data_IF_028440961370
#
_entry.id   IF_028440961370
#
_cell.length_a   1.000
_cell.length_b   1.000
_cell.length_c   1.000
_cell.angle_alpha   90.00
_cell.angle_beta   90.00
_cell.angle_gamma   90.00
#
_symmetry.space_group_name_H-M   'P 1'
#
loop_
_entity.id
_entity.type
_entity.pdbx_description
1 polymer ?
#
# COMPACT_ATOMS: atom_id res chain seq x y z
N UNK A 1 26.18 -16.41 -16.14
CA UNK A 1 24.72 -16.76 -16.42
C UNK A 1 23.87 -17.48 -15.40
N UNK A 2 24.14 -19.09 -15.62
CA UNK A 2 23.45 -19.88 -15.43
C UNK A 2 23.97 -20.31 -13.87
N UNK A 3 25.25 -20.24 -13.37
CA UNK A 3 25.33 -19.95 -12.30
C UNK A 3 25.11 -19.47 -11.10
N UNK A 4 24.51 -18.09 -11.89
CA UNK A 4 24.44 -16.50 -10.81
C UNK A 4 22.99 -17.20 -10.48
N UNK A 5 21.96 -17.26 -11.67
CA UNK A 5 20.81 -17.79 -11.61
C UNK A 5 20.04 -18.79 -10.69
N UNK A 6 21.35 -19.94 -10.81
CA UNK A 6 21.22 -21.15 -9.70
C UNK A 6 21.47 -20.62 -8.12
N UNK A 7 22.37 -19.86 -7.99
CA UNK A 7 22.71 -19.29 -6.37
C UNK A 7 21.30 -18.10 -6.00
N UNK A 8 21.09 -17.69 -6.58
CA UNK A 8 19.96 -16.61 -6.18
C UNK A 8 18.51 -17.70 -6.58
N UNK A 9 18.03 -18.45 -6.91
CA UNK A 9 17.28 -19.06 -6.51
C UNK A 9 17.61 -20.72 -5.14
N UNK A 10 18.93 -20.60 -4.99
CA UNK A 10 19.04 -21.65 -3.50
C UNK A 10 19.06 -20.49 -2.99
N UNK A 11 19.54 -19.20 -2.61
CA UNK A 11 18.90 -18.31 -1.98
C UNK A 11 17.30 -18.12 -1.24
N UNK A 12 16.98 -18.26 -2.51
CA UNK A 12 15.14 -18.03 -2.46
C UNK A 12 14.20 -18.91 -1.27
N UNK A 13 15.01 -20.56 -1.51
CA UNK A 13 14.36 -21.31 -0.68
C UNK A 13 15.32 -21.58 0.21
N UNK A 14 16.54 -20.43 0.79
CA UNK A 14 16.31 -21.06 2.18
C UNK A 14 16.08 -20.00 3.19
N UNK A 15 15.63 -18.74 2.37
CA UNK A 15 14.88 -17.80 3.19
C UNK A 15 13.14 -18.21 3.70
N UNK A 16 12.85 -19.32 3.08
CA UNK A 16 11.61 -19.72 3.71
C UNK A 16 11.39 -20.39 4.95
N UNK A 17 12.51 -20.23 5.70
CA UNK A 17 12.61 -20.83 7.18
C UNK A 17 12.00 -20.12 8.21
N UNK A 18 11.61 -18.65 8.35
CA UNK A 18 11.59 -18.09 10.05
C UNK A 18 11.11 -16.32 9.42
N UNK A 19 9.88 -16.30 8.33
CA UNK A 19 9.07 -15.27 8.60
C UNK A 19 8.09 -15.42 8.59
N UNK A 20 7.20 -14.49 8.90
CA UNK A 20 5.89 -14.83 9.42
C UNK A 20 5.55 -15.78 10.46
N UNK A 21 4.55 -14.57 11.76
CA UNK A 21 3.94 -15.47 12.76
C UNK A 21 2.70 -15.33 13.03
N UNK A 22 2.10 -16.27 12.01
CA UNK A 22 0.43 -16.19 12.22
C UNK A 22 -0.82 -16.67 13.29
N UNK A 23 0.32 -16.74 14.33
CA UNK A 23 -0.29 -16.91 15.89
C UNK A 23 -0.83 -15.34 15.89
N UNK A 24 -0.02 -14.09 15.25
CA UNK A 24 -0.63 -12.86 15.53
C UNK A 24 -1.66 -12.06 14.64
N UNK A 25 -2.11 -13.40 14.07
CA UNK A 25 -2.81 -12.70 13.36
C UNK A 25 -4.54 -12.52 13.79
N UNK A 26 -4.90 -11.28 13.56
CA UNK A 26 -5.77 -10.68 14.03
C UNK A 26 -5.72 -9.89 15.59
N UNK A 27 -4.48 -9.45 15.40
CA UNK A 27 -3.87 -8.88 16.97
C UNK A 27 -3.29 -6.98 16.24
N UNK A 28 -3.20 -6.92 15.01
CA UNK A 28 -2.70 -5.84 14.20
C UNK A 28 -4.37 -4.92 13.89
N UNK A 29 -4.40 -3.74 13.54
CA UNK A 29 -5.18 -2.79 13.45
C UNK A 29 -4.85 -1.92 12.09
N UNK A 30 -5.35 -0.98 11.64
CA UNK A 30 -4.69 -0.17 10.66
C UNK A 30 -4.74 -0.62 9.50
N UNK A 31 -5.14 -1.98 9.23
CA UNK A 31 -4.96 -2.50 8.29
C UNK A 31 -5.17 -1.85 6.38
N UNK A 32 -5.93 -0.88 6.58
CA UNK A 32 -6.08 0.21 5.46
C UNK A 32 -4.78 0.25 4.52
N UNK A 33 -3.49 0.50 5.88
CA UNK A 33 -2.27 0.74 4.79
C UNK A 33 -1.80 -0.31 4.27
N UNK A 34 -2.19 -1.91 4.17
CA UNK A 34 -1.95 -2.88 3.00
C UNK A 34 -2.44 -2.97 2.13
N UNK A 35 -3.26 -2.28 1.76
CA UNK A 35 -4.29 -2.12 0.77
C UNK A 35 -3.80 -1.10 -0.41
N UNK A 36 -3.15 -1.73 -1.04
CA UNK A 36 -2.26 -1.29 -2.36
C UNK A 36 -3.02 -0.17 -2.98
N UNK A 37 -2.05 0.93 -3.37
CA UNK A 37 -2.91 1.99 -4.51
C UNK A 37 -2.22 1.84 -5.96
N UNK A 38 -2.41 3.15 -6.82
CA UNK A 38 -1.90 2.79 -8.08
C UNK A 38 -2.51 1.81 -8.87
N UNK A 39 -2.45 1.69 -10.30
CA UNK A 39 -2.99 0.55 -10.99
C UNK A 39 -1.92 0.09 -11.81
N UNK A 40 -0.67 0.60 -11.73
CA UNK A 40 0.81 -0.40 -12.30
C UNK A 40 0.86 -1.00 -11.60
N UNK A 41 1.35 -0.59 -10.15
CA UNK A 41 2.01 -1.90 -8.98
C UNK A 41 0.81 -2.70 -8.52
N UNK A 42 -0.56 -2.43 -8.78
CA UNK A 42 -1.84 -3.72 -8.32
C UNK A 42 -1.68 -4.61 -9.58
N UNK A 43 -1.66 -3.98 -11.05
CA UNK A 43 -1.54 -4.84 -12.28
C UNK A 43 -0.45 -5.61 -12.31
N UNK A 44 0.68 -5.52 -11.63
CA UNK A 44 2.11 -6.04 -11.88
C UNK A 44 2.05 -6.99 -10.10
N UNK A 45 1.09 -7.32 -9.79
CA UNK A 45 1.13 -7.87 -7.95
C UNK A 45 1.58 -7.10 -6.47
N UNK A 46 2.20 -6.06 -7.05
CA UNK A 46 3.07 -5.56 -6.35
C UNK A 46 4.67 -5.62 -6.22
N UNK A 47 5.13 -6.84 -7.20
CA UNK A 47 6.41 -7.41 -7.50
C UNK A 47 7.73 -5.98 -8.05
N UNK A 48 6.88 -4.89 -8.54
CA UNK A 48 8.41 -4.24 -8.78
C UNK A 48 8.89 -3.32 -7.80
N UNK A 49 9.03 -3.42 -6.70
CA UNK A 49 9.17 -2.90 -5.73
C UNK A 49 11.43 -2.10 -6.09
N UNK A 50 11.38 -2.80 -7.16
CA UNK A 50 12.77 -2.36 -7.19
C UNK A 50 13.37 -1.94 -8.41
N UNK A 51 11.97 -0.97 -9.42
CA UNK A 51 11.81 -0.67 -10.32
C UNK A 51 10.39 0.44 -10.28
N UNK A 52 9.89 0.42 -9.19
CA UNK A 52 8.79 1.02 -9.12
C UNK A 52 9.63 3.01 -9.49
N UNK A 53 8.72 3.87 -9.87
CA UNK A 53 9.07 5.60 -9.90
C UNK A 53 8.37 6.36 -9.80
N UNK A 54 8.56 7.62 -9.88
CA UNK A 54 7.65 9.06 -9.31
C UNK A 54 6.52 8.25 -8.17
N UNK A 55 5.27 9.12 -8.48
CA UNK A 55 4.46 9.13 -7.42
C UNK A 55 3.99 7.32 -6.30
N UNK A 56 4.21 6.97 -7.62
CA UNK A 56 3.19 5.94 -7.19
C UNK A 56 4.35 4.79 -6.15
N UNK A 57 5.60 5.21 -6.39
CA UNK A 57 6.57 4.83 -4.98
C UNK A 57 6.50 4.82 -3.98
N UNK A 58 5.75 6.19 -3.59
CA UNK A 58 5.51 6.51 -2.27
C UNK A 58 4.92 5.16 -1.25
N UNK A 59 4.34 4.90 -1.91
CA UNK A 59 3.48 3.55 -1.48
C UNK A 59 4.33 2.02 -1.52
N UNK A 60 4.84 1.87 -2.30
CA UNK A 60 5.54 0.35 -2.66
C UNK A 60 6.97 0.36 -2.32
N UNK A 61 8.04 1.64 -3.06
CA UNK A 61 9.05 1.83 -2.46
C UNK A 61 9.57 3.43 -2.63
N UNK A 62 10.02 3.90 -1.72
CA UNK A 62 10.07 5.32 -1.47
C UNK A 62 11.60 6.13 -2.15
N UNK A 63 12.44 4.77 -2.51
CA UNK A 63 13.29 5.03 -3.28
C UNK A 63 13.41 5.62 -4.64
N UNK A 64 12.05 4.92 -4.65
CA UNK A 64 11.80 5.57 -6.46
C UNK A 64 11.52 6.72 -6.84
N UNK A 65 11.32 7.57 -6.13
CA UNK A 65 10.82 9.32 -6.21
C UNK A 65 11.69 10.00 -6.70
N UNK A 66 13.34 9.92 -6.49
CA UNK A 66 13.69 10.78 -7.15
C UNK A 66 15.04 10.51 -8.52
N UNK A 67 14.45 8.90 -8.93
CA UNK A 67 15.22 8.41 -9.96
C UNK A 67 14.57 8.97 -10.98
N UNK A 68 13.80 9.85 -11.31
CA UNK A 68 13.04 10.18 -12.43
C UNK A 68 13.00 11.71 -11.58
N UNK A 69 13.75 12.92 -11.72
CA UNK A 69 13.31 14.52 -10.65
C UNK A 69 12.64 14.85 -12.04
N UNK A 70 11.30 15.24 -11.66
CA UNK A 70 10.32 16.23 -12.07
C UNK A 70 9.04 16.49 -11.13
N UNK A 71 8.76 17.37 -11.78
CA UNK A 71 7.16 17.97 -10.68
C UNK A 71 5.82 16.71 -11.04
N UNK A 72 5.06 16.06 -10.45
CA UNK A 72 4.30 15.04 -10.70
C UNK A 72 3.36 15.57 -9.93
N UNK A 73 1.86 15.08 -10.48
CA UNK A 73 0.63 15.43 -9.51
C UNK A 73 0.09 13.53 -9.98
N UNK A 74 -0.56 12.68 -8.98
CA UNK A 74 -0.98 11.72 -9.15
C UNK A 74 -2.56 11.73 -8.36
N UNK A 75 -3.48 10.82 -9.39
CA UNK A 75 -4.60 10.54 -8.55
C UNK A 75 -5.41 9.07 -8.92
N UNK A 76 -5.47 8.39 -7.49
CA UNK A 76 -5.50 7.35 -8.11
C UNK A 76 -7.75 6.63 -7.43
N UNK A 77 -7.67 6.56 -7.82
CA UNK A 77 -9.34 5.84 -7.55
C UNK A 77 -9.34 4.20 -7.41
N UNK A 78 -9.82 3.42 -6.57
CA UNK A 78 -9.72 1.79 -6.27
C UNK A 78 -11.06 1.81 -5.72
N UNK A 79 -11.90 0.84 -6.52
CA UNK A 79 -13.34 0.33 -6.23
C UNK A 79 -12.60 -0.65 -5.60
N UNK A 80 -13.20 -1.21 -4.70
CA UNK A 80 -12.22 -2.14 -3.16
C UNK A 80 -13.34 -3.12 -3.07
N UNK A 81 -13.92 -3.39 -2.24
CA UNK A 81 -14.52 -5.12 -1.65
C UNK A 81 -16.00 -4.19 -0.78
N UNK A 82 -16.85 -4.80 -0.70
CA UNK A 82 -18.43 -4.31 -0.29
C UNK A 82 -18.62 -2.60 -0.49
N UNK A 83 -18.76 -2.44 -1.48
CA UNK A 83 -19.06 -0.95 -2.00
C UNK A 83 -17.81 0.56 -1.27
N UNK A 84 -16.79 -0.19 -0.77
CA UNK A 84 -15.59 0.81 -0.32
C UNK A 84 -15.10 0.89 -1.16
N UNK A 85 -14.75 2.56 -1.25
CA UNK A 85 -13.63 3.10 -2.73
C UNK A 85 -12.85 4.00 -1.52
N UNK A 86 -11.61 3.61 -2.42
CA UNK A 86 -10.49 4.46 -1.75
C UNK A 86 -10.02 5.83 -2.73
N UNK A 87 -9.74 6.80 -2.11
CA UNK A 87 -9.43 7.84 -2.95
C UNK A 87 -7.73 8.06 -2.98
N UNK A 88 -6.77 8.36 -3.53
CA UNK A 88 -5.15 8.46 -3.47
C UNK A 88 -5.23 9.71 -4.09
N UNK A 89 -4.77 10.88 -3.44
CA UNK A 89 -3.83 11.78 -3.85
C UNK A 89 -2.37 12.09 -3.47
N UNK A 90 -1.50 12.49 -5.15
CA UNK A 90 -0.13 12.57 -4.65
C UNK A 90 0.50 13.97 -5.23
N UNK A 91 1.14 14.86 -5.09
CA UNK A 91 2.38 15.39 -5.37
C UNK A 91 3.42 15.67 -5.13
N UNK A 92 4.11 15.58 -5.93
CA UNK A 92 5.63 16.05 -5.73
C UNK A 92 6.29 16.33 -7.13
N UNK A 93 7.78 16.87 -6.19
CA UNK A 93 8.76 17.43 -7.15
C UNK A 93 10.30 16.89 -6.49
N UNK A 94 10.91 17.46 -7.33
CA UNK A 94 12.26 17.49 -7.67
C UNK A 94 13.16 18.83 -6.57
N UNK A 95 14.36 18.95 -5.76
CA UNK A 95 15.19 19.68 -5.18
C UNK A 95 16.25 19.82 -6.03
N UNK A 96 16.42 19.31 -6.59
CA UNK A 96 17.38 19.49 -7.66
C UNK A 96 18.60 18.49 -7.11
N UNK A 97 19.55 18.64 -6.55
CA UNK A 97 21.02 18.21 -6.14
C UNK A 97 20.53 17.52 -4.82
N UNK A 98 19.20 17.98 -4.30
CA UNK A 98 18.89 17.93 -2.77
C UNK A 98 18.52 17.02 -2.45
N UNK A 99 17.79 15.88 -3.32
CA UNK A 99 16.96 15.19 -3.84
C UNK A 99 15.38 15.72 -4.41
N UNK A 100 14.25 14.56 -4.47
CA UNK A 100 12.86 14.46 -4.03
C UNK A 100 12.09 14.49 -3.26
N UNK A 101 10.81 15.71 -2.70
CA UNK A 101 9.92 15.31 -1.91
C UNK A 101 8.60 15.26 -2.40
N UNK A 102 7.55 14.26 -1.79
CA UNK A 102 6.15 14.36 -2.19
C UNK A 102 5.53 14.35 -0.81
N UNK A 103 4.46 14.83 -1.11
CA UNK A 103 3.21 14.63 -0.15
C UNK A 103 1.67 13.49 -0.69
N UNK A 104 1.75 12.60 -0.05
CA UNK A 104 0.58 12.23 -0.27
C UNK A 104 -0.69 12.26 0.93
N UNK A 105 -2.44 12.07 -0.16
CA UNK A 105 -3.11 11.79 0.86
C UNK A 105 -4.28 10.56 0.50
N UNK A 106 -4.49 9.39 1.19
CA UNK A 106 -5.29 8.28 1.07
C UNK A 106 -6.03 8.37 2.25
N UNK A 107 -7.68 8.46 1.56
CA UNK A 107 -9.14 8.36 2.06
C UNK A 107 -9.84 7.25 1.69
N UNK A 108 -10.19 7.07 2.75
CA UNK A 108 -11.61 5.56 2.57
C UNK A 108 -13.15 6.17 3.09
N UNK A 109 -13.79 5.76 1.73
CA UNK A 109 -15.49 5.57 1.88
C UNK A 109 -15.87 4.69 2.40
N UNK A 110 -16.21 4.35 3.12
CA UNK A 110 -17.60 3.26 4.30
C UNK A 110 -18.49 3.45 3.34
N UNK A 111 -19.40 4.48 2.76
CA UNK A 111 -20.32 4.93 2.77
C UNK A 111 -21.13 4.74 4.10
N UNK A 112 -22.89 4.98 3.71
CA UNK A 112 -23.53 5.10 4.81
C UNK A 112 -23.82 4.30 5.32
N UNK A 113 -23.17 4.02 6.90
CA UNK A 113 -24.46 2.84 7.79
C UNK A 113 -25.48 3.20 8.65
N UNK A 114 -26.63 2.96 8.82
CA UNK A 114 -27.36 2.78 9.26
C UNK A 114 -27.65 2.50 10.71
N UNK A 115 -27.56 3.49 11.75
CA UNK A 115 -27.64 3.22 13.30
C UNK A 115 -28.79 2.45 13.35
N UNK A 116 -28.46 1.21 14.39
CA UNK A 116 -29.80 0.17 14.34
C UNK A 116 -29.40 0.46 15.94
N UNK A 117 -30.67 0.17 16.80
CA UNK A 117 -30.77 -0.48 18.24
C UNK A 117 -31.65 -1.69 18.05
N UNK A 118 -31.36 -2.10 19.74
CA UNK A 118 -32.56 -3.07 19.70
C UNK A 118 -33.82 -3.35 19.46
N UNK A 119 -34.22 -1.77 19.47
CA UNK A 119 -35.95 -1.52 19.45
C UNK A 119 -35.91 -1.35 18.19
N UNK A 120 -34.65 -0.79 17.30
CA UNK A 120 -35.17 -0.57 15.71
C UNK A 120 -33.93 -0.97 15.02
N UNK A 121 -34.20 -2.83 14.96
CA UNK A 121 -33.66 -3.27 14.22
C UNK A 121 -33.13 -2.80 12.96
N UNK A 122 -34.29 -2.75 11.91
CA UNK A 122 -34.09 -2.15 10.37
C UNK A 122 -33.52 -0.75 10.36
N UNK A 123 -32.67 -0.06 11.58
CA UNK A 123 -32.09 1.36 11.70
C UNK A 123 -33.09 1.89 12.05
N UNK A 124 -32.47 3.35 12.47
CA UNK A 124 -33.00 4.51 13.41
C UNK A 124 -33.32 5.99 12.20
N UNK A 125 -33.39 5.63 11.21
CA UNK A 125 -33.05 6.36 9.71
C UNK A 125 -31.84 7.64 10.28
N UNK A 126 -30.93 7.47 11.22
CA UNK A 126 -29.93 7.79 11.12
C UNK A 126 -28.61 7.24 10.47
N UNK A 127 -27.70 7.45 10.14
CA UNK A 127 -26.48 6.62 9.17
C UNK A 127 -25.57 7.48 10.16
N UNK A 128 -24.02 6.92 9.91
CA UNK A 128 -22.78 7.18 10.26
C UNK A 128 -21.46 7.23 8.97
N UNK A 129 -20.68 7.54 8.87
CA UNK A 129 -19.55 7.16 8.10
C UNK A 129 -18.21 7.23 8.66
N UNK A 130 -17.80 6.23 8.88
CA UNK A 130 -16.46 5.98 9.41
C UNK A 130 -15.56 7.06 8.22
N UNK A 131 -14.50 7.62 8.83
CA UNK A 131 -13.40 8.06 8.24
C UNK A 131 -12.45 7.74 8.72
N UNK A 132 -11.01 6.92 7.88
CA UNK A 132 -9.68 6.24 7.60
C UNK A 132 -8.82 7.43 6.38
N UNK A 133 -7.81 7.73 6.87
CA UNK A 133 -7.44 8.88 6.40
C UNK A 133 -5.81 8.60 7.17
N UNK A 134 -4.61 8.37 6.12
CA UNK A 134 -3.56 8.71 6.20
C UNK A 134 -2.89 9.62 5.18
N UNK A 135 -2.16 10.52 5.85
CA UNK A 135 -1.20 11.28 4.90
C UNK A 135 0.70 10.87 5.09
N UNK A 136 0.86 10.90 4.05
CA UNK A 136 2.31 10.49 3.73
C UNK A 136 2.97 11.94 3.72
N UNK A 137 4.34 11.95 3.82
CA UNK A 137 5.45 12.98 3.55
C UNK A 137 6.78 11.57 3.30
N UNK A 138 7.16 12.37 2.31
CA UNK A 138 8.14 11.29 1.18
C UNK A 138 9.38 12.27 0.96
N UNK A 139 10.84 11.89 1.55
CA UNK A 139 11.68 12.01 0.89
C UNK A 139 12.65 10.88 0.18
N UNK A 140 13.62 11.32 -1.16
CA UNK A 140 14.10 10.38 -1.72
C UNK A 140 15.46 11.01 -2.55
N UNK A 141 16.18 10.37 -2.20
CA UNK A 141 17.77 10.78 -2.98
C UNK A 141 18.24 9.36 -4.04
N UNK A 142 18.87 9.84 -5.02
CA UNK A 142 19.81 9.50 -5.82
C UNK A 142 20.70 9.43 -5.04
N UNK A 143 21.89 8.45 -4.70
CA UNK A 143 22.78 8.53 -3.75
C UNK A 143 24.16 8.42 -4.71
N UNK A 144 23.89 7.45 -5.83
CA UNK A 144 24.39 7.22 -7.10
C UNK A 144 24.46 6.25 -8.41
N UNK A 145 24.69 6.51 -9.21
CA UNK A 145 24.15 5.82 -10.56
C UNK A 145 23.10 4.44 -10.58
N UNK A 146 23.92 4.05 -9.26
CA UNK A 146 23.10 2.49 -9.09
C UNK A 146 22.43 2.57 -7.55
N UNK A 147 22.87 3.49 -6.71
CA UNK A 147 21.70 3.76 -5.45
C UNK A 147 20.58 4.62 -5.44
N UNK A 148 19.66 4.30 -4.97
CA UNK A 148 18.69 5.52 -4.71
C UNK A 148 17.71 4.91 -3.34
N UNK A 149 17.89 5.91 -2.58
CA UNK A 149 17.27 5.43 -0.96
C UNK A 149 15.90 6.63 -0.69
N UNK A 150 14.79 6.04 0.01
CA UNK A 150 14.21 7.15 0.06
C UNK A 150 13.48 6.72 1.90
N UNK A 151 12.54 7.63 2.30
CA UNK A 151 11.39 7.28 3.43
C UNK A 151 10.26 8.06 3.23
N UNK A 152 9.28 7.43 3.88
CA UNK A 152 7.80 8.06 3.94
C UNK A 152 7.70 7.76 5.41
N UNK A 153 7.01 9.39 6.07
CA UNK A 153 6.64 9.38 7.08
C UNK A 153 5.05 9.21 6.96
N UNK A 154 3.71 8.66 7.81
CA UNK A 154 2.94 8.49 7.77
C UNK A 154 2.10 8.89 9.04
N UNK A 155 1.25 9.76 9.21
CA UNK A 155 0.60 9.74 10.06
C UNK A 155 -1.04 8.99 9.68
N UNK A 156 -1.51 8.29 10.33
CA UNK A 156 -3.06 7.33 10.31
C UNK A 156 -3.53 7.96 11.27
N UNK A 157 -5.22 8.70 10.58
CA UNK A 157 -6.14 8.41 11.55
C UNK A 157 -7.30 7.62 10.75
N UNK A 158 -7.94 6.70 12.25
CA UNK A 158 -9.46 6.31 11.55
C UNK A 158 -10.33 6.82 12.75
N UNK A 159 -11.24 7.02 12.11
CA UNK A 159 -12.13 8.10 12.94
C UNK A 159 -14.17 6.92 13.03
N UNK A 160 -14.07 6.80 14.01
CA UNK A 160 -15.61 5.80 13.85
C UNK A 160 -16.72 6.15 14.59
N UNK A 161 -17.78 6.82 14.25
CA UNK A 161 -19.10 8.25 14.93
C UNK A 161 -18.30 8.94 16.00
N UNK A 162 -17.90 8.81 17.24
CA UNK A 162 -17.12 10.05 18.49
C UNK A 162 -15.90 9.10 18.83
N UNK A 163 -15.37 7.96 18.30
CA UNK A 163 -14.21 7.02 18.81
C UNK A 163 -13.04 7.17 17.35
N UNK A 164 -12.23 7.54 17.79
CA UNK A 164 -11.07 7.81 17.11
C UNK A 164 -9.53 7.46 17.20
N UNK A 165 -8.94 6.55 16.78
CA UNK A 165 -7.05 6.44 16.55
C UNK A 165 -6.44 7.27 15.91
N UNK A 166 -5.06 7.42 16.76
CA UNK A 166 -4.44 8.17 15.79
C UNK A 166 -2.82 7.14 15.97
N UNK A 167 -1.83 7.25 14.98
CA UNK A 167 -0.37 6.78 14.81
C UNK A 167 0.54 7.13 13.73
N UNK A 168 1.68 6.80 14.12
CA UNK A 168 2.27 7.40 13.05
C UNK A 168 3.35 6.26 12.59
N UNK A 169 3.47 6.07 11.94
CA UNK A 169 4.47 5.16 11.07
C UNK A 169 5.54 5.39 9.73
N UNK A 170 6.43 4.50 9.41
CA UNK A 170 7.68 5.37 8.83
C UNK A 170 8.34 3.94 7.87
N UNK A 171 8.00 4.17 6.71
CA UNK A 171 8.45 3.10 5.43
C UNK A 171 10.47 3.75 5.17
N UNK A 172 11.00 2.89 5.12
CA UNK A 172 12.22 2.82 4.42
C UNK A 172 12.69 2.49 3.68
N UNK A 173 13.24 2.61 2.72
CA UNK A 173 13.44 1.77 0.87
C UNK A 173 14.78 1.80 0.24
N UNK A 174 14.91 1.24 -0.10
CA UNK A 174 16.28 1.10 -1.22
C UNK A 174 16.41 0.72 -2.83
N UNK A 175 16.64 0.75 -3.21
CA UNK A 175 16.77 0.29 -5.29
C UNK A 175 18.18 0.82 -5.46
N UNK A 176 18.39 -0.87 -5.38
CA UNK A 176 19.83 -1.26 -6.39
C UNK A 176 20.10 -1.66 -7.81
N UNK A 177 21.19 -1.19 -8.47
CA UNK A 177 20.58 -1.73 -9.84
C UNK A 177 22.55 -2.02 -10.28
N UNK A 178 22.05 -3.42 -10.42
CA UNK A 178 23.07 -3.93 -10.26
C UNK A 178 23.68 -4.17 -11.92
N UNK A 179 22.98 -3.66 -13.10
CA UNK A 179 23.52 -3.45 -13.82
C UNK A 179 22.17 -3.17 -15.06
N UNK A 180 22.28 -2.92 -16.02
CA UNK A 180 21.71 -1.79 -16.99
C UNK A 180 20.04 -3.03 -16.71
N UNK A 181 19.78 -4.08 -16.78
CA UNK A 181 18.82 -4.96 -16.81
C UNK A 181 18.62 -5.88 -15.45
N UNK A 182 19.27 -5.63 -14.46
CA UNK A 182 18.90 -6.46 -13.46
C UNK A 182 19.16 -5.17 -11.98
N UNK A 183 17.72 -4.95 -11.17
CA UNK A 183 17.75 -4.29 -10.46
C UNK A 183 16.93 -4.87 -9.35
N UNK A 184 17.81 -4.36 -7.84
CA UNK A 184 17.40 -4.72 -6.82
C UNK A 184 16.00 -4.04 -5.84
N UNK A 185 15.11 -4.10 -5.40
CA UNK A 185 14.43 -3.48 -4.37
C UNK A 185 14.56 -4.12 -2.81
N UNK A 186 14.50 -3.29 -1.88
CA UNK A 186 14.34 -3.52 -0.42
C UNK A 186 13.54 -2.46 0.32
N UNK A 187 12.45 -2.94 0.85
CA UNK A 187 11.29 -2.08 1.91
C UNK A 187 10.97 -2.90 3.05
N UNK A 188 11.02 -1.94 4.44
CA UNK A 188 10.47 -2.02 5.09
C UNK A 188 9.77 -0.67 5.51
N UNK A 189 8.33 -1.65 5.87
CA UNK A 189 7.12 -0.72 5.86
C UNK A 189 6.23 -1.05 7.23
N UNK A 190 5.49 0.54 7.39
CA UNK A 190 4.81 1.01 8.36
C UNK A 190 5.43 0.36 9.65
N UNK A 191 7.14 0.83 10.04
CA UNK A 191 7.35 0.61 11.37
C UNK A 191 6.99 2.00 12.13
N UNK A 192 5.62 1.52 13.04
CA UNK A 192 5.17 2.77 13.64
C UNK A 192 4.73 2.53 15.36
N UNK A 193 4.38 3.66 15.78
CA UNK A 193 3.39 3.57 17.24
C UNK A 193 2.16 2.19 17.11
N UNK A 194 2.50 2.04 18.48
CA UNK A 194 0.70 1.11 18.55
C UNK A 194 -0.50 2.08 18.99
N UNK A 195 -1.40 1.65 18.33
CA UNK A 195 -2.87 2.70 18.13
C UNK A 195 -3.60 2.41 19.22
N UNK A 196 -4.78 3.56 19.46
CA UNK A 196 -5.85 2.49 20.52
C UNK A 196 -7.24 3.84 20.43
N UNK A 197 -8.28 3.31 20.28
CA UNK A 197 -9.18 4.07 20.29
C UNK A 197 -9.61 4.59 21.58
N UNK A 198 -10.02 5.71 21.35
CA UNK A 198 -10.60 6.64 22.87
C UNK A 198 -11.61 7.61 22.28
N UNK A 199 -12.37 7.76 22.76
CA UNK A 199 -13.55 8.83 22.20
C UNK A 199 -15.35 9.25 23.05
N UNK A 200 -16.04 9.47 23.03
CA UNK A 200 -17.42 9.21 24.08
C UNK A 200 -18.00 8.03 23.84
N UNK A 201 -18.01 7.45 22.66
CA UNK A 201 -18.93 6.22 22.53
C UNK A 201 -18.32 4.93 23.66
N UNK A 202 -17.13 5.10 23.96
CA UNK A 202 -16.31 4.45 25.13
C UNK A 202 -16.81 5.44 26.42
N UNK A 203 -17.11 5.95 26.95
CA UNK A 203 -17.65 6.41 27.91
C UNK A 203 -19.38 6.09 28.59
N UNK A 204 -19.06 5.10 29.56
CA UNK A 204 -20.85 4.94 30.35
C UNK A 204 -20.70 5.33 31.80
N UNK A 205 -22.53 5.83 31.79
CA UNK A 205 -22.59 6.29 33.02
C UNK A 205 -23.29 5.29 33.82
N UNK A 206 -22.74 4.77 35.02
CA UNK A 206 -22.90 3.94 36.06
C UNK A 206 -22.72 4.39 37.24
N UNK A 207 -23.41 3.90 38.17
CA UNK A 207 -22.90 3.75 39.85
C UNK A 207 -21.69 3.96 40.16
N UNK A 208 -21.35 5.05 40.84
CA UNK A 208 -19.92 4.36 41.71
C UNK A 208 -19.88 2.85 42.60
N UNK A 209 -18.82 2.93 42.36
CA UNK A 209 -18.32 1.41 43.46
C UNK A 209 -18.36 1.51 44.58
N UNK A 210 -18.76 1.47 45.16
CA UNK A 210 -19.15 1.65 47.08
C UNK A 210 -19.73 2.88 47.80
N UNK A 211 -20.37 3.73 46.14
CA UNK A 211 -21.25 4.82 46.82
C UNK A 211 -22.37 4.20 47.60
N UNK A 212 -22.83 5.33 48.67
CA UNK A 212 -24.14 5.59 49.24
C UNK A 212 -25.63 5.12 48.21
N UNK A 213 -26.67 4.54 48.70
CA UNK A 213 -27.94 4.37 48.13
C UNK A 213 -28.08 5.72 47.57
N UNK A 214 -28.17 6.21 46.43
CA UNK A 214 -28.78 7.74 45.95
C UNK A 214 -27.77 8.34 45.44
N UNK A 215 -26.61 7.66 45.35
CA UNK A 215 -25.20 8.63 45.25
C UNK A 215 -25.40 9.00 43.73
N UNK A 216 -24.89 9.92 43.04
CA UNK A 216 -24.98 10.17 41.77
C UNK A 216 -24.04 9.39 40.40
N UNK A 217 -24.54 9.02 39.25
CA UNK A 217 -23.60 7.98 38.72
C UNK A 217 -22.33 8.84 38.31
N UNK A 218 -21.70 8.01 37.84
CA UNK A 218 -20.26 8.48 37.89
C UNK A 218 -19.84 8.05 36.42
N UNK A 219 -19.43 8.75 35.78
CA UNK A 219 -18.40 8.37 33.85
C UNK A 219 -17.47 7.80 33.92
N UNK A 220 -17.55 6.47 33.46
CA UNK A 220 -16.60 5.45 33.33
C UNK A 220 -16.02 5.51 32.27
N UNK A 221 -14.66 5.30 31.67
CA UNK A 221 -14.36 4.98 30.29
C UNK A 221 -14.01 3.28 30.22
N UNK A 222 -14.67 2.89 28.92
CA UNK A 222 -13.96 1.80 28.77
C UNK A 222 -13.03 1.66 28.03
N UNK A 223 -11.53 1.26 28.31
CA UNK A 223 -10.27 1.39 27.87
C UNK A 223 -10.17 0.22 26.76
N UNK A 224 -10.20 0.73 25.19
CA UNK A 224 -10.15 -0.05 24.23
C UNK A 224 -8.29 -0.35 24.80
N UNK A 225 -8.27 -1.89 23.93
CA UNK A 225 -7.02 -2.50 24.14
C UNK A 225 -6.04 -1.41 22.51
N UNK A 226 -4.88 -2.05 22.94
CA UNK A 226 -3.88 -1.28 22.06
C UNK A 226 -3.53 -2.02 21.39
N UNK A 227 -3.34 -1.93 19.83
CA UNK A 227 -3.03 -2.65 18.68
C UNK A 227 -1.90 -1.95 17.54
N UNK A 228 -1.19 -3.20 17.27
CA UNK A 228 0.19 -2.63 16.95
C UNK A 228 -0.39 -2.67 15.49
N UNK A 229 0.49 -1.67 14.65
CA UNK A 229 0.22 -1.34 12.64
C UNK A 229 0.93 -2.73 12.37
N UNK A 230 0.37 -3.39 10.82
CA UNK A 230 0.93 -4.47 10.55
C UNK A 230 2.63 -3.99 9.68
N UNK A 231 3.47 -4.19 10.41
CA UNK A 231 4.63 -3.96 9.87
C UNK A 231 5.13 -5.31 8.51
N UNK A 232 5.86 -5.00 7.56
CA UNK A 232 6.70 -6.14 6.90
C UNK A 232 8.11 -5.49 5.92
N UNK A 233 8.62 -6.36 5.87
CA UNK A 233 9.91 -6.85 5.06
C UNK A 233 9.40 -7.03 3.25
N UNK A 234 10.10 -6.38 2.44
CA UNK A 234 9.82 -6.61 1.24
C UNK A 234 11.43 -6.50 0.38
N UNK A 235 11.35 -8.08 -0.25
CA UNK A 235 12.58 -8.04 -1.00
C UNK A 235 11.84 -8.46 -2.51
N UNK A 236 12.95 -7.79 -3.48
CA UNK A 236 12.21 -7.99 -4.92
C UNK A 236 13.05 -7.98 -5.84
N UNK A 237 13.17 -8.36 -7.01
CA UNK A 237 14.22 -8.58 -7.95
C UNK A 237 13.26 -8.40 -9.12
N UNK A 238 13.65 -7.08 -10.10
CA UNK A 238 13.28 -6.89 -11.45
C UNK A 238 14.30 -7.15 -12.29
N UNK A 239 14.07 -7.89 -13.72
CA UNK A 239 14.81 -8.20 -14.91
C UNK A 239 14.36 -7.71 -16.02
N UNK A 240 15.16 -7.01 -16.57
CA UNK A 240 15.21 -6.05 -17.79
C UNK A 240 15.04 -6.37 -19.32
N UNK A 241 13.96 -6.81 -20.17
CA UNK A 241 14.53 -7.45 -21.57
C UNK A 241 14.24 -6.51 -22.31
N UNK A 242 15.10 -5.41 -22.75
CA UNK A 242 15.07 -4.70 -24.16
C UNK A 242 15.28 -5.57 -25.18
N UNK A 243 13.62 -5.83 -26.09
CA UNK A 243 13.68 -6.34 -27.56
C UNK A 243 14.34 -5.22 -28.72
N UNK A 244 13.89 -4.01 -28.37
CA UNK A 244 14.48 -2.85 -29.11
C UNK A 244 14.07 -1.93 -28.55
N UNK A 245 14.17 -0.36 -29.31
CA UNK A 245 14.07 0.74 -28.73
C UNK A 245 12.42 1.20 -28.26
N UNK A 246 11.90 0.53 -28.77
CA UNK A 246 10.61 0.93 -28.64
C UNK A 246 9.29 -0.50 -27.55
N UNK A 247 10.03 -1.64 -27.32
CA UNK A 247 9.59 -2.71 -26.91
C UNK A 247 10.62 -3.40 -25.68
N UNK A 248 9.89 -3.19 -24.72
CA UNK A 248 10.36 -4.29 -23.67
C UNK A 248 10.01 -4.94 -23.12
N UNK A 249 10.20 -5.85 -21.76
CA UNK A 249 9.75 -6.50 -21.01
C UNK A 249 10.74 -6.42 -19.67
N UNK A 250 9.67 -5.92 -18.75
CA UNK A 250 9.95 -6.25 -17.49
C UNK A 250 9.28 -7.49 -16.66
N UNK A 251 10.54 -8.16 -15.85
CA UNK A 251 9.62 -9.53 -15.04
C UNK A 251 10.17 -9.72 -13.62
N UNK A 252 9.72 -9.24 -12.89
CA UNK A 252 9.75 -8.78 -11.17
C UNK A 252 9.48 -10.48 -10.97
N UNK A 253 10.19 -10.60 -9.22
CA UNK A 253 9.32 -10.88 -8.02
C UNK A 253 9.92 -10.34 -6.90
N UNK A 254 8.85 -10.31 -5.92
CA UNK A 254 9.18 -10.37 -4.58
C UNK A 254 8.64 -10.93 -3.59
N UNK A 255 9.63 -11.14 -2.60
CA UNK A 255 9.54 -11.72 -1.09
C UNK A 255 8.85 -10.84 0.16
N UNK A 256 7.64 -11.24 0.41
CA UNK A 256 7.12 -10.42 1.64
C UNK A 256 6.80 -11.17 2.57
N UNK A 257 7.84 -10.79 3.75
CA UNK A 257 7.62 -11.49 5.22
C UNK A 257 7.03 -10.11 6.25
N UNK A 258 5.93 -10.83 6.44
CA UNK A 258 4.66 -10.56 7.10
C UNK A 258 5.19 -10.23 8.92
N UNK A 259 4.32 -9.30 9.41
CA UNK A 259 4.75 -9.26 10.60
C UNK A 259 3.52 -10.00 11.32
N UNK A 260 2.46 -10.07 10.76
CA UNK A 260 0.99 -10.54 11.61
C UNK A 260 0.21 -11.46 10.30
N UNK A 261 0.85 -12.09 9.07
CA UNK A 261 0.26 -12.22 7.87
C UNK A 261 0.73 -13.75 7.73
N UNK A 262 0.39 -14.28 6.89
CA UNK A 262 1.55 -15.17 5.75
C UNK A 262 2.52 -14.53 5.01
N UNK A 263 3.31 -15.04 5.14
CA UNK A 263 4.68 -14.40 3.84
C UNK A 263 3.55 -14.74 2.49
N UNK A 264 3.99 -13.62 1.38
CA UNK A 264 3.95 -13.56 -0.14
C UNK A 264 4.92 -13.62 -0.74
N UNK A 265 4.84 -14.59 -1.91
CA UNK A 265 5.64 -14.05 -3.03
C UNK A 265 5.01 -13.29 -4.12
N UNK A 266 5.52 -12.26 -4.68
CA UNK A 266 4.15 -11.69 -5.77
C UNK A 266 5.91 -11.79 -6.97
N UNK A 267 4.89 -12.15 -7.73
CA UNK A 267 5.25 -12.39 -9.42
C UNK A 267 4.76 -10.93 -10.37
N UNK A 268 5.30 -10.57 -11.43
CA UNK A 268 5.03 -9.40 -11.70
C UNK A 268 5.49 -9.57 -13.53
N UNK A 269 4.80 -9.19 -14.63
CA UNK A 269 4.86 -8.71 -15.95
C UNK A 269 4.48 -7.80 -16.37
N UNK A 270 5.58 -6.84 -17.04
CA UNK A 270 5.09 -5.57 -17.77
C UNK A 270 6.03 -5.77 -19.06
N UNK A 271 5.02 -5.41 -20.12
CA UNK A 271 5.17 -5.56 -21.22
C UNK A 271 4.93 -4.35 -21.89
N UNK A 272 6.46 -3.24 -22.33
CA UNK A 272 5.77 -1.84 -22.88
C UNK A 272 5.69 -1.95 -24.62
N UNK A 273 4.87 -1.69 -25.61
CA UNK A 273 4.88 -0.87 -26.60
C UNK A 273 5.14 0.23 -26.86
N UNK A 274 5.91 0.79 -28.05
CA UNK A 274 6.15 1.77 -28.29
C UNK A 274 6.46 2.71 -27.89
N UNK A 275 7.00 2.43 -26.45
CA UNK A 275 7.12 3.43 -25.01
C UNK A 275 5.79 3.90 -24.70
N UNK A 276 4.24 3.55 -25.04
CA UNK A 276 3.16 4.42 -24.89
C UNK A 276 2.24 3.54 -24.63
N UNK A 277 2.19 1.94 -24.76
CA UNK A 277 1.39 1.22 -24.86
C UNK A 277 2.16 0.06 -23.49
N UNK A 278 1.55 -0.29 -22.12
CA UNK A 278 1.74 -1.28 -21.39
C UNK A 278 0.72 -2.08 -21.37
N UNK A 279 1.13 -3.31 -21.12
CA UNK A 279 0.13 -4.74 -20.81
C UNK A 279 0.89 -5.35 -19.36
N UNK A 280 0.06 -5.28 -18.35
CA UNK A 280 0.38 -5.76 -17.34
C UNK A 280 0.01 -7.04 -16.41
N UNK A 281 0.52 -8.30 -16.36
CA UNK A 281 -0.08 -9.31 -15.19
C UNK A 281 1.03 -9.55 -13.89
N UNK A 282 0.11 -10.05 -13.07
CA UNK A 282 0.93 -10.22 -11.45
C UNK A 282 -0.01 -11.36 -10.74
N UNK A 283 0.84 -11.80 -9.93
CA UNK A 283 0.50 -13.49 -9.04
C UNK A 283 0.45 -12.79 -7.57
N UNK A 284 0.09 -13.21 -6.83
CA UNK A 284 0.59 -13.15 -5.35
C UNK A 284 -0.09 -14.53 -4.85
N UNK A 285 0.98 -15.22 -4.60
CA UNK A 285 1.22 -16.52 -4.07
C UNK A 285 1.59 -16.25 -1.94
N UNK A 286 0.50 -17.23 -1.67
CA UNK A 286 0.90 -17.42 -0.20
C UNK A 286 1.57 -18.35 -0.01
N UNK A 287 2.69 -18.59 0.84
CA UNK A 287 3.61 -19.71 1.13
C UNK A 287 2.98 -20.61 2.20
N UNK A 288 1.89 -20.32 3.24
CA UNK A 288 1.50 -21.01 4.09
C UNK A 288 -0.08 -20.66 3.62
N UNK A 289 -0.76 -22.03 3.90
CA UNK A 289 -2.42 -22.05 3.51
C UNK A 289 -3.00 -21.58 2.10
N UNK A 290 -2.08 -21.48 1.37
CA UNK A 290 -2.61 -20.99 0.07
C UNK A 290 -3.92 -21.05 -0.70
N UNK A 291 -4.85 -22.15 0.34
CA UNK A 291 -5.91 -22.06 -0.26
C UNK A 291 -7.15 -20.83 0.46
N UNK A 292 -6.20 -20.00 1.51
CA UNK A 292 -6.50 -18.63 2.00
C UNK A 292 -6.37 -17.71 1.22
N UNK A 293 -5.61 -18.04 0.24
CA UNK A 293 -5.37 -16.66 -0.60
C UNK A 293 -6.56 -16.04 -1.08
N UNK A 294 -7.30 -14.85 -0.77
CA UNK A 294 -8.48 -13.88 -1.29
C UNK A 294 -8.02 -13.51 -2.51
N UNK A 295 -6.44 -13.31 -2.85
CA UNK A 295 -6.28 -12.42 -4.12
C UNK A 295 -5.80 -13.46 -5.23
N UNK A 296 -6.30 -13.49 -6.25
CA UNK A 296 -5.83 -14.18 -7.32
C UNK A 296 -4.76 -13.26 -8.09
N UNK A 297 -5.24 -13.79 -9.41
CA UNK A 297 -4.11 -13.03 -10.20
C UNK A 297 -4.60 -11.79 -10.55
N UNK A 298 -3.39 -10.54 -11.08
CA UNK A 298 -4.02 -8.87 -11.24
C UNK A 298 -3.92 -9.10 -12.74
N UNK A 299 -4.45 -8.15 -13.82
CA UNK A 299 -4.32 -7.20 -14.83
C UNK A 299 -4.72 -5.96 -14.99
N UNK A 300 -3.83 -5.34 -15.93
CA UNK A 300 -3.55 -3.81 -16.02
C UNK A 300 -3.07 -3.78 -17.62
N UNK A 301 -3.71 -2.64 -18.08
CA UNK A 301 -2.78 -2.01 -19.11
C UNK A 301 -3.07 -0.33 -18.73
N UNK A 302 -2.17 0.60 -19.49
CA UNK A 302 -1.74 1.79 -19.65
C UNK A 302 -0.97 2.38 -20.92
N UNK A 303 -1.23 3.58 -20.99
CA UNK A 303 -0.93 4.29 -22.02
C UNK A 303 -0.43 5.74 -21.48
N UNK A 304 0.91 6.11 -21.72
CA UNK A 304 1.59 6.66 -21.57
C UNK A 304 1.95 8.26 -22.71
N UNK A 305 1.07 9.23 -22.38
CA UNK A 305 0.80 10.20 -23.52
C UNK A 305 1.70 11.23 -23.27
N UNK A 306 2.93 11.13 -24.25
CA UNK A 306 3.71 12.73 -23.98
C UNK A 306 2.97 13.26 -25.09
N UNK A 307 2.90 14.44 -24.86
CA UNK A 307 1.96 15.78 -25.91
C UNK A 307 2.91 16.41 -26.58
N UNK A 308 4.40 16.33 -26.11
CA UNK A 308 5.18 16.64 -26.70
C UNK A 308 5.99 17.78 -26.58
N UNK A 309 7.26 18.37 -25.51
CA UNK A 309 7.53 19.01 -24.76
C UNK A 309 7.66 18.44 -23.38
N UNK A 310 7.42 19.36 -22.46
CA UNK A 310 8.15 19.04 -20.83
C UNK A 310 6.62 18.36 -20.26
N UNK A 311 5.65 18.03 -20.74
CA UNK A 311 4.15 17.52 -20.25
C UNK A 311 4.11 15.83 -20.56
N UNK A 312 4.14 15.29 -19.65
CA UNK A 312 3.06 13.46 -19.71
C UNK A 312 2.00 13.51 -19.19
N UNK A 313 1.17 12.77 -20.20
CA UNK A 313 -0.27 12.39 -19.20
C UNK A 313 -0.13 10.85 -18.79
N UNK A 314 -0.50 10.24 -17.90
CA UNK A 314 -0.11 8.48 -18.14
C UNK A 314 -1.64 8.43 -17.48
N UNK A 315 -2.30 7.37 -18.64
CA UNK A 315 -3.79 6.76 -17.95
C UNK A 315 -3.32 5.17 -17.70
N UNK A 316 -3.83 4.78 -16.59
CA UNK A 316 -3.59 3.34 -15.95
C UNK A 316 -4.86 2.82 -15.34
N UNK A 317 -5.04 1.44 -16.10
CA UNK A 317 -6.12 0.89 -14.93
C UNK A 317 -5.96 -0.69 -14.62
N UNK A 318 -6.19 -1.20 -14.14
CA UNK A 318 -5.68 -2.90 -13.03
C UNK A 318 -7.43 -3.31 -12.43
N UNK A 319 -7.47 -4.83 -12.88
CA UNK A 319 -7.58 -5.57 -12.12
C UNK A 319 -7.83 -6.34 -11.48
N UNK A 320 -7.97 -6.99 -10.25
CA UNK A 320 -7.40 -7.79 -9.30
C UNK A 320 -8.67 -8.53 -8.48
N UNK A 321 -8.12 -9.89 -9.09
CA UNK A 321 -9.42 -10.89 -8.91
C UNK A 321 -9.82 -11.08 -7.09
N UNK A 322 -10.50 -10.98 -6.80
CA UNK A 322 -10.80 -11.17 -5.05
C UNK A 322 -11.83 -12.72 -5.04
N UNK A 323 -11.33 -14.01 -4.38
CA UNK A 323 -11.93 -15.30 -4.91
C UNK A 323 -13.43 -15.09 -3.75
N UNK A 324 -13.27 -14.57 -2.67
CA UNK A 324 -14.07 -14.75 -1.95
C UNK A 324 -15.14 -13.99 -2.22
N UNK A 325 -15.14 -13.35 -3.04
CA UNK A 325 -16.13 -11.94 -3.19
C UNK A 325 -16.41 -11.75 -4.62
N UNK A 326 -17.97 -11.82 -4.85
CA UNK A 326 -19.04 -11.93 -6.30
C UNK A 326 -17.69 -10.41 -7.06
N UNK A 327 -17.45 -9.36 -6.54
CA UNK A 327 -17.05 -8.39 -7.56
C UNK A 327 -15.28 -8.08 -7.34
N UNK A 328 -14.68 -8.01 -8.27
CA UNK A 328 -13.30 -7.91 -7.86
C UNK A 328 -13.23 -5.94 -8.16
N UNK A 329 -11.24 -6.13 -7.52
CA UNK A 329 -11.33 -4.99 -7.09
C UNK A 329 -10.77 -3.95 -9.02
N UNK A 330 -11.19 -3.13 -8.71
CA UNK A 330 -10.83 -1.90 -10.41
C UNK A 330 -9.96 -0.64 -9.64
N UNK A 331 -8.90 -0.71 -10.40
CA UNK A 331 -8.12 0.54 -10.04
C UNK A 331 -7.86 1.36 -11.62
N UNK A 332 -7.88 2.58 -10.83
CA UNK A 332 -7.90 3.83 -12.48
C UNK A 332 -7.10 5.01 -11.53
N UNK A 333 -5.70 4.87 -12.01
CA UNK A 333 -5.11 5.73 -12.30
C UNK A 333 -4.04 7.03 -13.20
N UNK A 334 -4.55 8.37 -13.11
CA UNK A 334 -4.11 9.38 -13.65
C UNK A 334 -2.81 9.76 -12.67
N UNK A 335 -1.70 10.07 -13.73
CA UNK A 335 -0.17 10.98 -13.72
C UNK A 335 -0.56 12.02 -14.32
N UNK A 336 0.41 13.18 -13.91
CA UNK A 336 0.72 13.69 -14.56
C UNK A 336 2.10 14.54 -14.43
N UNK A 337 3.05 14.99 -15.42
CA UNK A 337 4.45 14.97 -14.75
C UNK A 337 5.23 16.27 -15.73
N UNK A 338 5.58 17.02 -15.06
CA UNK A 338 6.09 17.89 -15.74
C UNK A 338 7.34 18.07 -15.81
N UNK A 339 8.41 18.47 -16.68
CA UNK A 339 10.05 18.84 -16.42
C UNK A 339 10.48 19.80 -16.63
#
# INVERSE_FOLDING_TARGET
>A
MKKIILIIFSFALTASVFAGDVSRKGTTGAEELLIPIGARGVATGGAFIANITGLESLFYNPAGLDIYPRTEAMFSYVNYLADINISYFAVGTSLGDIGSIAFDLKSFDFGDIPITTVQLPDGTGQTYSPTFLTIGMTYSKVLTDRISIGTNFKFITENIQNTSATGFAVDAGVQYRFMQSLMLGVTVKNIGTNMQFSGQDLMTRTNVPGGTAGSADGTYEIVAETFQIPSFFELSLTYALDFNEQNDLLLASSFVANNAYEDVINFGLEYGFINTFYVRGGYNLLLENSNDNVYGFSLGAGVDYNAGGDFSLIFDYAFREVKEFPSANHIFTVKMAFE
#
